data_IF_717683836898
#
_entry.id   IF_717683836898
#
_cell.length_a   1.000
_cell.length_b   1.000
_cell.length_c   1.000
_cell.angle_alpha   90.00
_cell.angle_beta   90.00
_cell.angle_gamma   90.00
#
_symmetry.space_group_name_H-M   'P 1'
#
loop_
_entity.id
_entity.type
_entity.pdbx_description
1 polymer ?
#
# COMPACT_ATOMS: atom_id res chain seq x y z
N UNK A 1 -7.10 -15.08 -12.95
CA UNK A 1 -7.72 -13.57 -13.00
C UNK A 1 -6.35 -12.84 -12.30
N UNK A 2 -5.62 -12.08 -13.31
CA UNK A 2 -4.17 -11.89 -12.13
C UNK A 2 -4.45 -10.71 -10.82
N UNK A 3 -3.95 -11.18 -9.49
CA UNK A 3 -4.15 -10.47 -8.50
C UNK A 3 -2.98 -8.85 -8.94
N UNK A 4 -3.68 -8.02 -9.45
CA UNK A 4 -2.96 -6.45 -9.32
C UNK A 4 -2.25 -6.29 -8.49
N UNK A 5 -1.04 -5.69 -8.62
CA UNK A 5 0.16 -5.28 -7.56
C UNK A 5 -1.01 -4.42 -6.83
N UNK A 6 -1.61 -3.17 -7.56
CA UNK A 6 -2.24 -2.03 -6.46
C UNK A 6 -3.24 -3.24 -5.22
N UNK A 7 -3.97 -4.08 -5.95
CA UNK A 7 -5.18 -5.35 -4.68
C UNK A 7 -4.29 -5.50 -3.66
N UNK A 8 -3.14 -6.72 -3.89
CA UNK A 8 -2.27 -6.51 -3.18
C UNK A 8 -1.82 -5.45 -1.94
N UNK A 9 -1.49 -4.50 -2.38
CA UNK A 9 -1.27 -3.61 -1.21
C UNK A 9 -2.24 -2.65 -0.82
N UNK A 10 -3.20 -2.49 -1.52
CA UNK A 10 -5.04 -2.16 -0.61
C UNK A 10 -5.25 -2.88 0.51
N UNK A 11 -5.11 -4.54 0.01
CA UNK A 11 -5.38 -5.47 0.64
C UNK A 11 -4.66 -5.65 2.31
N UNK A 12 -3.13 -5.41 1.70
CA UNK A 12 -2.07 -5.29 3.09
C UNK A 12 -2.06 -3.96 3.86
N UNK A 13 -2.55 -2.82 3.04
CA UNK A 13 -3.01 -1.73 4.37
C UNK A 13 -4.06 -1.88 4.82
N UNK A 14 -5.37 -2.80 4.20
CA UNK A 14 -6.38 -2.90 4.90
C UNK A 14 -6.67 -3.95 6.28
N UNK A 15 -5.39 -4.92 5.85
CA UNK A 15 -5.12 -5.76 7.01
C UNK A 15 -4.47 -5.93 7.88
N UNK A 16 -3.49 -4.97 7.46
CA UNK A 16 -2.21 -4.78 8.68
C UNK A 16 -1.89 -3.00 9.09
N UNK A 17 -3.35 -2.12 8.18
CA UNK A 17 -2.86 -0.83 8.56
C UNK A 17 -1.91 -0.20 8.20
N UNK A 18 -1.49 1.08 8.29
CA UNK A 18 -0.81 2.18 7.48
C UNK A 18 0.62 1.32 7.57
N UNK A 19 1.09 1.40 6.39
CA UNK A 19 2.47 1.04 6.27
C UNK A 19 2.99 1.27 5.55
N UNK A 20 4.51 1.69 5.70
CA UNK A 20 5.60 2.07 5.15
C UNK A 20 6.12 1.80 3.62
N UNK A 21 7.03 2.17 2.58
CA UNK A 21 7.02 1.96 1.50
C UNK A 21 7.94 0.76 1.39
N UNK A 22 8.90 0.49 2.62
CA UNK A 22 9.81 -0.65 2.88
C UNK A 22 9.34 -1.48 3.43
N UNK A 23 8.22 -1.53 4.42
CA UNK A 23 7.16 -2.58 4.80
C UNK A 23 6.51 -3.36 3.47
N UNK A 24 5.90 -2.91 2.60
CA UNK A 24 5.36 -2.42 1.64
C UNK A 24 5.57 -3.39 0.60
N UNK A 25 7.13 -3.26 0.30
CA UNK A 25 8.32 -3.94 -0.47
C UNK A 25 8.27 -5.05 0.44
N UNK A 26 8.84 -5.37 1.95
CA UNK A 26 9.38 -6.45 2.14
C UNK A 26 7.64 -7.67 2.10
N UNK A 27 6.89 -7.17 2.22
CA UNK A 27 5.68 -8.38 1.84
C UNK A 27 5.40 -7.90 0.71
N UNK A 28 5.69 -7.11 -0.24
CA UNK A 28 5.34 -7.64 -1.50
C UNK A 28 6.58 -8.43 -2.40
N UNK A 29 7.72 -8.76 -1.33
CA UNK A 29 8.32 -10.00 -1.93
C UNK A 29 7.99 -11.42 -1.61
N UNK A 30 6.57 -11.38 -0.99
CA UNK A 30 6.25 -12.86 -1.47
C UNK A 30 5.18 -12.80 -2.67
N UNK A 31 5.55 -11.76 -3.48
CA UNK A 31 4.60 -11.35 -5.02
C UNK A 31 5.82 -11.16 -5.95
N UNK A 32 6.41 -12.14 -6.67
CA UNK A 32 7.34 -12.05 -7.34
C UNK A 32 7.25 -10.96 -8.78
N UNK A 33 6.06 -10.79 -8.96
CA UNK A 33 5.80 -9.49 -9.83
C UNK A 33 5.64 -8.21 -9.35
N UNK A 34 5.97 -8.14 -8.51
CA UNK A 34 6.21 -6.30 -7.23
C UNK A 34 7.61 -6.38 -7.04
N UNK A 35 8.66 -7.11 -7.28
CA UNK A 35 10.25 -7.73 -6.82
C UNK A 35 10.49 -5.90 -6.70
N UNK A 36 10.76 -5.59 -7.72
CA UNK A 36 11.42 -3.97 -7.64
C UNK A 36 10.71 -2.89 -6.69
N UNK A 37 11.58 -2.36 -5.14
CA UNK A 37 10.86 -1.23 -5.06
C UNK A 37 10.85 -0.23 -5.90
N UNK A 38 11.50 0.19 -6.97
CA UNK A 38 11.08 1.14 -8.09
C UNK A 38 9.49 1.47 -8.88
N UNK A 39 9.45 -0.48 -9.18
CA UNK A 39 8.12 -0.73 -9.64
C UNK A 39 7.26 0.11 -8.70
N UNK A 40 7.13 -0.63 -7.88
CA UNK A 40 5.81 -0.59 -6.84
C UNK A 40 5.73 0.77 -5.98
N UNK A 41 7.09 1.78 -6.43
CA UNK A 41 6.54 3.56 -5.89
C UNK A 41 5.83 3.95 -7.22
N UNK A 42 6.56 3.71 -8.45
CA UNK A 42 5.98 4.84 -9.44
C UNK A 42 4.77 3.59 -10.27
N UNK A 43 5.00 2.64 -10.31
CA UNK A 43 3.69 1.91 -11.03
C UNK A 43 2.21 1.11 -10.41
N UNK A 44 2.72 1.73 -9.03
CA UNK A 44 1.73 1.36 -7.80
C UNK A 44 0.91 2.39 -7.07
N UNK A 45 2.31 2.57 -6.30
CA UNK A 45 1.65 4.07 -5.11
C UNK A 45 1.41 5.04 -5.72
N UNK A 46 2.51 6.01 -6.60
CA UNK A 46 1.90 7.11 -7.60
C UNK A 46 0.45 6.49 -7.83
N UNK A 47 0.58 6.16 -9.33
CA UNK A 47 -0.93 5.64 -9.73
C UNK A 47 -2.39 5.90 -8.58
N UNK A 48 -1.93 4.61 -7.62
CA UNK A 48 -2.69 4.99 -6.16
C UNK A 48 -3.11 6.23 -5.35
N UNK A 49 -1.93 6.79 -5.12
CA UNK A 49 -2.42 8.40 -4.81
C UNK A 49 -2.90 9.18 -5.86
N UNK A 50 -2.49 9.13 -6.94
CA UNK A 50 -2.94 10.29 -7.97
C UNK A 50 -4.72 9.99 -8.16
N UNK A 51 -5.22 9.00 -8.15
CA UNK A 51 -6.79 8.11 -7.98
C UNK A 51 -7.33 8.22 -6.68
N UNK A 52 -6.36 9.16 -5.69
CA UNK A 52 -7.00 9.31 -4.31
C UNK A 52 -7.29 8.08 -3.53
N UNK A 53 -6.94 6.81 -3.69
CA UNK A 53 -6.78 5.49 -3.15
C UNK A 53 -6.11 5.54 -2.05
N UNK A 54 -4.66 6.42 -2.33
CA UNK A 54 -4.20 6.37 -1.21
C UNK A 54 -3.70 7.40 -0.78
N UNK A 55 -3.45 7.58 0.24
CA UNK A 55 -2.80 9.04 1.20
C UNK A 55 -1.60 8.71 1.58
N UNK A 56 -0.79 9.45 0.90
CA UNK A 56 0.68 9.68 1.77
C UNK A 56 0.85 10.41 2.81
N UNK A 57 0.45 9.98 4.13
CA UNK A 57 1.28 10.53 5.75
C UNK A 57 2.42 10.91 5.99
N UNK A 58 2.84 11.66 6.40
CA UNK A 58 4.11 12.16 7.32
C UNK A 58 4.08 11.91 8.59
N UNK A 59 4.41 10.86 8.79
CA UNK A 59 4.64 10.45 10.63
C UNK A 59 5.94 11.34 10.98
N UNK A 60 6.12 12.90 11.57
CA UNK A 60 7.05 13.13 12.30
C UNK A 60 7.50 13.05 13.49
N UNK A 61 8.17 11.87 14.40
CA UNK A 61 8.15 12.43 15.62
C UNK A 61 9.39 12.81 15.72
N UNK A 62 8.78 13.57 16.92
CA UNK A 62 10.16 14.70 17.41
C UNK A 62 11.82 14.01 18.27
N UNK A 63 12.86 14.21 17.64
CA UNK A 63 13.83 13.43 17.27
C UNK A 63 14.23 12.24 16.42
N UNK A 64 13.21 11.44 15.73
CA UNK A 64 12.87 10.66 14.50
C UNK A 64 13.19 11.12 12.63
N UNK A 65 13.79 10.59 12.21
CA UNK A 65 13.54 10.42 10.99
C UNK A 65 12.25 10.85 10.19
N UNK A 66 12.02 11.62 9.71
CA UNK A 66 10.61 11.44 9.38
C UNK A 66 9.78 10.35 8.50
N UNK A 67 8.89 9.65 8.80
CA UNK A 67 8.50 7.68 8.19
C UNK A 67 7.18 8.61 7.40
N UNK A 68 7.30 8.12 5.73
CA UNK A 68 6.48 8.23 5.13
C UNK A 68 5.50 6.96 5.27
N UNK A 69 4.21 7.02 5.47
CA UNK A 69 3.64 5.96 5.59
C UNK A 69 2.29 6.22 4.10
N UNK A 70 2.06 4.94 4.14
CA UNK A 70 0.56 5.01 3.37
C UNK A 70 -0.55 4.76 3.81
N UNK A 71 -1.99 5.59 4.06
CA UNK A 71 -3.27 5.07 4.42
C UNK A 71 -4.18 4.82 3.00
N UNK A 72 -5.02 4.20 3.16
CA UNK A 72 -5.90 4.21 2.49
C UNK A 72 -7.11 5.27 2.65
N UNK A 73 -7.15 6.47 1.64
CA UNK A 73 -8.03 7.59 1.60
C UNK A 73 -9.20 7.48 1.74
N UNK A 74 -9.76 6.00 1.88
CA UNK A 74 -11.10 5.83 1.99
C UNK A 74 -11.28 4.82 2.92
N UNK A 75 -12.17 4.73 4.45
CA UNK A 75 -12.36 3.84 5.35
C UNK A 75 -13.16 3.01 4.68
N UNK A 76 -14.08 3.27 4.11
CA UNK A 76 -15.10 2.39 3.14
C UNK A 76 -14.33 1.06 2.68
N UNK A 77 -13.37 1.83 1.71
CA UNK A 77 -12.69 1.01 0.48
C UNK A 77 -11.58 -0.04 1.65
N UNK A 78 -11.19 0.44 2.92
CA UNK A 78 -10.87 -0.34 3.55
C UNK A 78 -11.03 -1.78 4.20
N UNK A 79 -12.38 -1.92 4.31
CA UNK A 79 -13.32 -2.77 4.89
C UNK A 79 -13.31 -3.65 3.19
N UNK A 80 -13.81 -3.05 2.28
CA UNK A 80 -13.68 -3.77 1.12
C UNK A 80 -12.60 -4.19 0.47
N UNK A 81 -11.82 -4.02 1.22
CA UNK A 81 -10.17 -4.67 0.96
C UNK A 81 -9.42 -5.92 1.71
N UNK A 82 -10.22 -5.80 3.00
CA UNK A 82 -10.05 -6.68 4.27
C UNK A 82 -10.67 -8.18 3.95
N UNK A 83 -11.43 -8.35 3.24
CA UNK A 83 -12.41 -9.40 2.76
C UNK A 83 -11.89 -9.70 1.13
N UNK A 84 -10.80 -10.32 0.93
CA UNK A 84 -10.56 -11.18 -0.58
C UNK A 84 -11.30 -12.07 -0.65
N UNK A 85 -12.63 -12.00 -0.91
CA UNK A 85 -13.75 -12.42 -1.08
C UNK A 85 -13.17 -13.00 -2.41
N UNK A 86 -13.05 -14.45 -2.77
CA UNK A 86 -12.88 -14.82 -4.36
C UNK A 86 -14.06 -14.97 -5.16
N UNK A 87 -14.33 -14.15 -6.21
CA UNK A 87 -15.45 -14.22 -6.98
C UNK A 87 -15.13 -14.92 -8.55
#
# INVERSE_FOLDING_TARGET
MSLSAGRIVKHLIATRGPLTTKELAAQVTEFPQLVSGRFLKTRVLRPMQSSQTLTKVVLKQENEKPVWQWHLANAEAAAKYKTLERS
#
